data_IF_705300328340
#
_entry.id   IF_705300328340
#
_cell.length_a   1.000
_cell.length_b   1.000
_cell.length_c   1.000
_cell.angle_alpha   90.00
_cell.angle_beta   90.00
_cell.angle_gamma   90.00
#
_symmetry.space_group_name_H-M   'P 1'
#
loop_
_entity.id
_entity.type
_entity.pdbx_description
1 polymer ?
#
# COMPACT_ATOMS: atom_id res chain seq x y z
N UNK A 1 -7.43 -1.29 9.30
CA UNK A 1 -8.57 -2.05 8.24
C UNK A 1 -7.73 -2.87 7.52
N UNK A 2 -6.48 -2.95 7.48
CA UNK A 2 -5.73 -4.14 7.25
C UNK A 2 -5.70 -5.29 7.93
N UNK A 3 -6.00 -5.39 9.35
CA UNK A 3 -6.46 -6.85 10.65
C UNK A 3 -7.83 -7.23 10.06
N UNK A 4 -8.81 -6.17 9.46
CA UNK A 4 -10.65 -6.07 9.43
C UNK A 4 -10.63 -6.96 8.43
N UNK A 5 -9.81 -7.35 7.26
CA UNK A 5 -9.61 -8.51 6.49
C UNK A 5 -8.51 -9.11 5.57
N UNK A 6 -8.02 -10.20 6.82
CA UNK A 6 -6.79 -10.69 6.59
C UNK A 6 -6.70 -11.06 5.01
N UNK A 7 -7.51 -11.98 4.66
CA UNK A 7 -7.28 -12.91 3.53
C UNK A 7 -7.21 -12.21 2.49
N UNK A 8 -7.91 -11.40 2.15
CA UNK A 8 -7.67 -10.30 1.15
C UNK A 8 -6.34 -9.89 0.87
N UNK A 9 -6.03 -9.49 1.65
CA UNK A 9 -4.17 -8.47 1.84
C UNK A 9 -3.28 -10.40 1.90
N UNK A 10 -3.42 -11.78 2.25
CA UNK A 10 -2.57 -12.28 2.25
C UNK A 10 -2.74 -13.27 0.96
N UNK A 11 -3.93 -12.85 -0.26
CA UNK A 11 -3.80 -13.65 -1.31
C UNK A 11 -3.10 -12.35 -2.64
N UNK A 12 -3.53 -11.48 -2.58
CA UNK A 12 -2.78 -10.22 -3.00
C UNK A 12 -1.43 -10.39 -3.70
N UNK A 13 -1.00 -10.44 -4.50
CA UNK A 13 0.19 -10.26 -4.66
C UNK A 13 0.87 -9.47 -4.47
N UNK A 14 0.26 -7.84 -5.21
CA UNK A 14 0.81 -6.28 -4.85
C UNK A 14 0.07 -5.84 -4.15
N UNK A 15 0.04 -5.21 -3.00
CA UNK A 15 -0.62 -3.80 -2.69
C UNK A 15 -0.60 -2.24 -2.64
N UNK A 16 -1.11 -1.77 -2.50
CA UNK A 16 -1.33 0.04 -2.52
C UNK A 16 -1.77 0.20 -1.54
N UNK A 17 -1.02 1.27 -0.52
CA UNK A 17 -1.92 2.40 0.22
C UNK A 17 -2.04 3.67 -0.64
N UNK A 18 -3.19 3.79 -1.04
CA UNK A 18 -3.47 5.05 -1.44
C UNK A 18 -3.70 6.12 -0.47
N UNK A 19 -3.75 7.24 -1.21
CA UNK A 19 -4.63 8.53 -1.06
C UNK A 19 -3.13 8.93 0.42
N UNK A 20 -1.95 8.35 0.70
CA UNK A 20 -0.82 9.07 1.07
C UNK A 20 -0.71 10.48 1.56
N UNK A 21 -0.83 11.77 0.47
CA UNK A 21 -1.49 12.82 0.55
C UNK A 21 -2.52 13.47 1.65
N UNK A 22 -3.27 12.76 2.22
CA UNK A 22 -4.53 12.88 3.00
C UNK A 22 -3.45 13.19 4.42
N UNK A 23 -2.44 12.42 4.60
CA UNK A 23 -1.90 11.58 5.87
C UNK A 23 -1.57 13.19 7.24
N UNK A 24 -1.31 14.30 6.57
CA UNK A 24 -1.11 15.56 7.23
C UNK A 24 -2.80 15.98 7.75
N UNK A 25 -3.70 15.64 6.97
CA UNK A 25 -5.01 16.07 7.12
C UNK A 25 -5.70 15.21 8.05
N UNK A 26 -5.48 13.42 8.62
CA UNK A 26 -6.11 12.45 8.96
C UNK A 26 -5.24 11.75 10.12
N UNK A 27 -5.94 11.45 11.53
CA UNK A 27 -4.92 10.86 12.46
C UNK A 27 -4.97 9.59 11.69
N UNK A 28 -3.69 8.98 11.27
CA UNK A 28 -3.62 7.84 10.51
C UNK A 28 -1.92 7.94 10.71
N UNK A 29 -1.26 6.34 10.96
CA UNK A 29 -0.23 6.32 10.17
C UNK A 29 0.52 5.49 9.62
N UNK A 30 0.92 5.91 8.53
CA UNK A 30 1.16 4.97 7.28
C UNK A 30 1.98 4.11 7.52
N UNK A 31 2.64 3.83 8.60
CA UNK A 31 4.05 2.70 8.81
C UNK A 31 3.34 2.13 9.53
N UNK A 32 2.37 2.44 10.44
CA UNK A 32 1.70 1.36 11.32
C UNK A 32 0.99 0.57 10.13
N UNK A 33 0.52 0.63 9.20
CA UNK A 33 -0.58 -0.06 8.04
C UNK A 33 0.44 -0.76 7.74
N UNK A 34 1.44 -0.16 7.30
CA UNK A 34 2.28 -1.05 6.30
C UNK A 34 3.06 -2.64 7.38
N UNK A 35 3.52 -2.25 8.63
CA UNK A 35 4.03 -3.16 9.41
C UNK A 35 2.37 -4.36 9.66
N UNK A 36 1.34 -3.55 9.96
CA UNK A 36 0.02 -4.56 10.04
C UNK A 36 -0.31 -5.76 8.87
N UNK A 37 0.02 -4.81 7.24
CA UNK A 37 0.10 -5.55 6.45
C UNK A 37 1.72 -6.76 6.33
N UNK A 38 2.14 -6.49 6.89
CA UNK A 38 3.66 -7.14 6.76
C UNK A 38 3.89 -8.19 7.48
N UNK A 39 3.22 -8.87 8.48
CA UNK A 39 2.37 -9.26 9.63
C UNK A 39 1.57 -10.45 8.63
N UNK A 40 0.80 -10.12 7.57
CA UNK A 40 -0.42 -11.01 7.29
C UNK A 40 0.10 -11.62 5.65
N UNK A 41 0.57 -10.82 4.89
CA UNK A 41 1.02 -10.90 3.86
C UNK A 41 2.43 -11.34 3.48
N UNK A 42 3.20 -11.62 4.52
CA UNK A 42 4.36 -12.99 4.45
C UNK A 42 5.18 -12.33 3.67
N UNK A 43 6.13 -10.83 3.52
CA UNK A 43 6.81 -10.10 2.86
C UNK A 43 6.66 -9.79 1.45
N UNK A 44 5.52 -9.70 1.17
CA UNK A 44 4.90 -9.00 0.03
C UNK A 44 5.37 -7.56 -0.04
N UNK A 45 5.41 -6.55 -1.38
CA UNK A 45 5.15 -5.54 -1.75
C UNK A 45 4.07 -4.68 -0.94
N UNK A 46 4.11 -3.43 -0.14
CA UNK A 46 3.55 -2.70 0.17
C UNK A 46 3.77 -1.06 -0.61
N UNK A 47 2.98 -0.95 -1.72
CA UNK A 47 3.57 0.61 -1.92
C UNK A 47 2.73 1.36 -1.56
N UNK A 48 3.44 2.63 -0.98
CA UNK A 48 2.53 3.84 -0.79
C UNK A 48 2.26 4.52 -1.56
N UNK A 49 1.20 4.93 -1.88
CA UNK A 49 0.82 5.93 -3.46
C UNK A 49 0.14 7.38 -3.15
N UNK A 50 -0.09 7.88 -3.47
CA UNK A 50 -1.09 9.05 -4.06
C UNK A 50 -1.75 9.28 -5.39
N UNK A 51 -2.22 8.84 -6.02
CA UNK A 51 -2.87 8.78 -7.25
C UNK A 51 -2.87 10.45 -7.50
N UNK A 52 -3.39 11.74 -6.98
CA UNK A 52 -3.74 12.83 -6.47
C UNK A 52 -2.01 13.71 -7.23
N UNK A 53 -1.16 12.88 -6.57
CA UNK A 53 0.66 13.84 -6.53
C UNK A 53 1.00 12.95 -7.27
N UNK A 54 0.84 11.84 -7.54
CA UNK A 54 1.75 10.59 -8.78
C UNK A 54 2.47 10.18 -8.09
N UNK A 55 2.34 10.04 -6.64
CA UNK A 55 4.13 9.63 -5.61
C UNK A 55 3.64 8.08 -5.78
N UNK A 56 4.86 7.66 -5.61
CA UNK A 56 4.79 6.46 -5.50
C UNK A 56 4.12 5.07 -6.34
N UNK A 57 3.63 6.48 -7.87
CA UNK A 57 2.94 5.33 -8.74
C UNK A 57 4.26 5.08 -9.97
N UNK A 58 5.21 5.39 -10.39
CA UNK A 58 6.44 4.66 -11.12
C UNK A 58 6.98 3.99 -9.84
N UNK A 59 6.78 3.19 -9.06
CA UNK A 59 7.06 2.31 -7.71
C UNK A 59 6.27 1.01 -8.53
N UNK A 60 4.78 1.21 -8.19
CA UNK A 60 4.04 0.22 -8.21
C UNK A 60 4.17 -0.60 -9.83
N UNK A 61 4.30 1.04 -10.65
CA UNK A 61 3.68 0.55 -12.29
C UNK A 61 5.31 -0.27 -12.15
N UNK A 62 6.16 -0.52 -12.13
CA UNK A 62 7.85 -1.18 -12.48
C UNK A 62 7.31 -2.69 -11.54
N UNK A 63 6.68 -2.45 -10.38
CA UNK A 63 6.87 -4.40 -9.32
C UNK A 63 5.75 -4.48 -10.31
N UNK A 64 4.09 -3.81 -11.26
CA UNK A 64 3.70 -4.74 -12.03
C UNK A 64 3.97 -5.09 -12.96
N UNK A 65 5.08 -4.61 -13.59
CA UNK A 65 5.93 -4.94 -15.02
C UNK A 65 5.11 -4.67 -15.99
N UNK A 66 4.48 -3.09 -15.99
CA UNK A 66 3.76 -2.54 -16.74
C UNK A 66 4.98 -2.02 -18.11
N UNK A 67 4.92 -1.80 -18.85
CA UNK A 67 5.74 -0.86 -19.73
C UNK A 67 4.78 0.73 -20.15
N UNK A 68 5.16 1.61 -19.53
CA UNK A 68 4.51 3.20 -20.10
C UNK A 68 5.05 3.29 -20.63
#
# INVERSE_FOLDING_TARGET
MVRKHPLIFSVADVAALNKIDLVPYLDVDPQRIAEDYQKIAKNKNLHLISVKTGVGIPNLVRDLEIDL
#
